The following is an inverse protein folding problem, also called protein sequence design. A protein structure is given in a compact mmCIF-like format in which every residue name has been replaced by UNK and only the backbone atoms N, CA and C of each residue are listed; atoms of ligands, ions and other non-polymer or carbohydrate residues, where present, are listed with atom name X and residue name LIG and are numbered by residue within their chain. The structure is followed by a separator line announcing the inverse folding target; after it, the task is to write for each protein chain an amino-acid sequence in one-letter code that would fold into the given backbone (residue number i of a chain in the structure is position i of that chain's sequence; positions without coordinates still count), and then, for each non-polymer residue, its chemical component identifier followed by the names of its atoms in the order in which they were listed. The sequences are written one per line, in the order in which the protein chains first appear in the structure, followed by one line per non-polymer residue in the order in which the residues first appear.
data_IF_954194319056
#
_entry.id   IF_954194319056
#
_cell.length_a   1.000
_cell.length_b   1.000
_cell.length_c   1.000
_cell.angle_alpha   90.00
_cell.angle_beta   90.00
_cell.angle_gamma   90.00
#
_symmetry.space_group_name_H-M   'P 1'
#
loop_
_entity.id
_entity.type
_entity.pdbx_description
1 polymer ?
#
# COMPACT_ATOMS: atom_id res chain seq x y z
N UNK A 1 3.57 2.14 13.73
CA UNK A 1 3.40 2.62 12.65
C UNK A 1 2.17 1.88 11.52
N UNK A 2 2.37 0.69 12.22
CA UNK A 2 1.55 -0.02 11.17
C UNK A 2 -0.27 -0.47 12.29
N UNK A 3 -0.09 0.15 13.20
CA UNK A 3 -1.43 0.54 13.92
C UNK A 3 -2.39 1.61 13.71
N UNK A 4 -1.69 2.57 13.09
CA UNK A 4 -2.35 4.52 12.54
C UNK A 4 -2.19 4.10 11.03
N UNK A 5 -1.97 3.13 10.06
CA UNK A 5 -1.87 2.78 8.45
C UNK A 5 -3.19 1.86 8.50
N UNK A 6 -4.08 2.54 7.29
CA UNK A 6 -4.87 2.26 6.61
C UNK A 6 -4.72 0.49 6.03
N UNK A 7 -5.07 -0.38 6.02
CA UNK A 7 -5.45 -1.65 5.39
C UNK A 7 -5.33 -1.64 3.72
N UNK A 8 -4.58 -2.30 3.21
CA UNK A 8 -4.40 -1.82 1.66
C UNK A 8 -2.95 -0.50 1.53
N UNK A 9 -2.56 -0.21 2.16
CA UNK A 9 -1.42 0.69 2.05
C UNK A 9 0.00 0.80 2.87
N UNK A 10 1.04 0.84 2.18
CA UNK A 10 1.97 1.04 2.43
C UNK A 10 2.43 2.30 3.47
N UNK A 11 2.29 2.38 4.83
CA UNK A 11 3.06 3.50 5.57
C UNK A 11 4.03 3.67 5.78
N UNK A 12 4.92 5.25 5.63
CA UNK A 12 6.45 5.32 6.06
C UNK A 12 6.49 6.50 6.56
N UNK A 13 7.86 6.24 7.57
CA UNK A 13 7.83 7.79 8.76
C UNK A 13 8.93 8.47 7.33
N UNK A 14 8.54 9.85 8.01
CA UNK A 14 9.76 11.06 6.85
C UNK A 14 11.64 10.36 6.76
N UNK A 15 11.87 9.63 7.78
CA UNK A 15 13.26 9.20 7.59
C UNK A 15 13.00 7.63 6.23
N UNK A 16 12.29 6.97 6.56
CA UNK A 16 12.47 5.75 5.26
C UNK A 16 12.18 6.36 4.03
N UNK A 17 10.87 7.64 4.12
CA UNK A 17 11.19 8.13 2.86
C UNK A 17 12.07 8.73 2.27
N UNK A 18 13.05 9.47 2.90
CA UNK A 18 14.01 10.18 2.30
C UNK A 18 15.14 9.23 2.08
N UNK A 19 15.13 7.85 2.50
CA UNK A 19 16.23 6.89 1.91
C UNK A 19 15.53 6.34 0.61
N UNK A 20 14.30 6.05 0.87
CA UNK A 20 13.60 5.90 -0.20
C UNK A 20 13.46 6.57 -1.72
N UNK A 21 13.82 7.77 -1.29
CA UNK A 21 13.79 9.15 -2.44
C UNK A 21 15.12 9.27 -2.98
N UNK A 22 16.36 8.31 -2.27
CA UNK A 22 17.32 8.42 -2.60
C UNK A 22 17.93 7.36 -3.61
N UNK A 23 16.73 6.31 -4.18
CA UNK A 23 16.74 5.70 -5.01
C UNK A 23 15.99 5.49 -6.44
N UNK A 24 15.56 6.85 -6.52
CA UNK A 24 14.46 7.89 -7.60
C UNK A 24 13.58 6.81 -8.04
N UNK A 25 13.15 5.42 -7.10
CA UNK A 25 12.40 4.51 -7.47
C UNK A 25 10.49 4.26 -7.17
N UNK A 26 10.56 5.20 -6.00
CA UNK A 26 9.17 5.28 -5.39
C UNK A 26 8.47 6.60 -5.15
N UNK A 27 7.56 6.80 -5.92
CA UNK A 27 6.67 8.11 -5.50
C UNK A 27 5.65 7.99 -3.98
N UNK A 28 5.61 8.95 -3.13
CA UNK A 28 4.86 9.11 -2.58
C UNK A 28 4.43 10.47 -1.95
N UNK A 29 2.55 10.19 -1.38
CA UNK A 29 1.93 10.99 -0.75
C UNK A 29 2.13 11.49 0.55
N UNK A 30 1.77 12.63 0.79
CA UNK A 30 2.02 13.52 2.05
C UNK A 30 0.87 12.58 3.04
N UNK A 31 0.71 12.31 3.93
CA UNK A 31 -0.41 12.16 4.58
C UNK A 31 -0.49 12.84 5.61
N UNK A 32 0.16 13.65 6.37
CA UNK A 32 0.21 14.77 7.13
C UNK A 32 0.73 14.37 8.82
N UNK A 33 0.61 15.22 9.56
CA UNK A 33 1.13 14.67 11.18
C UNK A 33 0.19 13.93 12.04
N UNK A 34 1.15 12.91 12.44
CA UNK A 34 0.46 11.71 13.31
C UNK A 34 0.77 11.80 14.33
N UNK A 35 0.24 11.69 15.21
CA UNK A 35 0.76 11.66 16.81
C UNK A 35 1.22 10.01 17.51
N UNK A 36 2.64 10.10 17.29
CA UNK A 36 2.94 8.25 17.58
C UNK A 36 3.48 8.52 19.19
N UNK A 37 2.83 7.53 19.65
CA UNK A 37 3.14 7.58 21.77
C UNK A 37 4.97 7.04 21.64
N UNK A 38 5.35 8.29 22.30
CA UNK A 38 6.84 7.83 22.31
C UNK A 38 7.63 9.04 21.59
N UNK A 39 7.27 9.30 20.62
CA UNK A 39 7.85 10.32 19.65
C UNK A 39 7.67 11.92 19.20
N UNK A 40 6.28 12.10 19.70
CA UNK A 40 5.18 12.71 19.67
C UNK A 40 5.05 13.16 17.96
N UNK A 41 4.82 14.24 17.64
CA UNK A 41 3.88 14.37 15.98
C UNK A 41 5.07 13.94 14.83
N UNK A 42 4.96 13.30 14.34
CA UNK A 42 5.86 12.69 13.03
C UNK A 42 5.19 13.20 11.65
N UNK A 43 6.02 13.53 11.48
CA UNK A 43 5.11 13.89 9.59
C UNK A 43 5.15 12.36 9.04
N UNK A 44 4.45 11.86 8.45
CA UNK A 44 4.22 10.20 7.35
C UNK A 44 3.35 10.64 6.38
N UNK A 45 3.73 9.78 5.45
CA UNK A 45 3.80 9.65 3.83
C UNK A 45 3.12 7.67 3.65
N UNK A 46 2.59 7.83 2.42
CA UNK A 46 2.12 6.98 1.98
C UNK A 46 2.71 6.33 0.61
N UNK A 47 3.20 4.80 0.26
CA UNK A 47 3.41 4.77 -0.95
C UNK A 47 2.85 5.20 -1.89
N UNK A 48 2.75 5.73 -3.00
CA UNK A 48 2.04 5.79 -4.17
C UNK A 48 1.61 4.53 -5.16
N UNK A 49 3.17 4.66 -5.31
CA UNK A 49 3.64 3.70 -6.85
C UNK A 49 5.61 3.11 -6.55
N UNK A 50 5.86 2.31 -7.37
CA UNK A 50 7.37 1.90 -7.13
C UNK A 50 7.26 1.96 -8.71
N UNK A 51 8.48 2.61 -9.38
CA UNK A 51 8.72 2.52 -11.11
C UNK A 51 10.14 1.70 -11.08
N UNK A 52 9.64 0.01 -10.37
CA UNK A 52 10.74 -0.89 -10.67
C UNK A 52 9.82 -0.87 -11.47
N UNK A 53 10.86 -1.08 -12.71
CA UNK A 53 10.70 -2.56 -14.34
C UNK A 53 9.99 -3.73 -13.74
N UNK A 54 9.37 -4.33 -14.37
CA UNK A 54 8.71 -5.79 -14.08
C UNK A 54 9.85 -6.46 -14.32
N UNK A 55 9.70 -7.79 -13.96
CA UNK A 55 10.65 -9.19 -14.24
C UNK A 55 10.66 -9.24 -15.85
N UNK A 56 9.36 -8.97 -16.58
CA UNK A 56 9.02 -9.26 -17.82
C UNK A 56 9.87 -8.10 -18.49
N UNK A 57 9.96 -6.85 -17.70
CA UNK A 57 10.90 -5.52 -18.44
C UNK A 57 12.45 -5.79 -18.35
N UNK A 58 12.84 -6.19 -17.23
CA UNK A 58 13.95 -7.03 -17.38
C UNK A 58 14.74 -8.22 -17.64
N UNK A 59 13.49 -8.74 -18.30
CA UNK A 59 14.21 -10.32 -18.95
C UNK A 59 13.89 -10.23 -20.36
N UNK A 60 13.35 -8.95 -21.21
CA UNK A 60 12.79 -8.35 -22.17
C UNK A 60 11.95 -9.63 -22.72
N UNK A 61 10.82 -10.05 -22.06
CA UNK A 61 9.89 -10.80 -22.26
C UNK A 61 8.36 -10.48 -22.48
N UNK A 62 7.74 -10.49 -23.68
CA UNK A 62 6.54 -10.03 -23.95
C UNK A 62 5.29 -10.53 -22.86
N UNK A 63 4.96 -9.28 -22.05
CA UNK A 63 4.44 -9.72 -21.17
C UNK A 63 3.22 -10.41 -21.52
N UNK A 64 2.46 -11.42 -20.95
CA UNK A 64 1.20 -11.83 -21.09
C UNK A 64 0.13 -11.57 -19.85
N UNK A 65 -0.48 -10.65 -20.07
CA UNK A 65 -1.44 -9.75 -19.13
C UNK A 65 -2.50 -11.04 -18.88
N UNK A 66 -3.16 -11.77 -19.31
CA UNK A 66 -4.02 -12.69 -18.96
C UNK A 66 -3.73 -13.51 -17.86
N UNK A 67 -2.11 -13.85 -17.64
CA UNK A 67 -1.85 -14.48 -16.78
C UNK A 67 -0.32 -14.15 -15.45
N UNK A 68 -0.27 -12.76 -15.84
CA UNK A 68 1.26 -12.00 -14.91
C UNK A 68 0.26 -10.70 -14.87
N UNK A 69 -1.06 -10.46 -14.03
CA UNK A 69 -1.67 -9.08 -13.45
C UNK A 69 -0.30 -8.72 -12.50
N UNK A 70 -0.06 -7.33 -12.75
CA UNK A 70 1.25 -6.79 -11.85
C UNK A 70 0.54 -5.61 -11.12
N UNK A 71 -0.45 -5.03 -11.40
CA UNK A 71 -1.95 -3.80 -11.08
C UNK A 71 -2.28 -4.62 -9.06
N UNK A 72 -1.29 -5.46 -8.58
CA UNK A 72 -1.93 -6.09 -7.34
C UNK A 72 -1.78 -4.42 -6.51
N UNK A 73 -1.00 -3.18 -6.53
CA UNK A 73 -1.59 -2.29 -5.60
C UNK A 73 -2.74 -1.58 -6.47
N UNK A 74 -2.74 -1.84 -7.32
CA UNK A 74 -4.58 -0.96 -7.76
C UNK A 74 -5.58 -2.30 -7.56
N UNK A 75 -5.60 -3.25 -7.74
CA UNK A 75 -6.74 -4.14 -7.08
C UNK A 75 -6.91 -4.46 -5.42
N UNK A 76 -6.03 -4.12 -4.61
CA UNK A 76 -5.76 -3.81 -3.60
C UNK A 76 -6.31 -1.91 -2.90
N UNK A 77 -6.42 -1.09 -3.78
CA UNK A 77 -6.97 0.01 -3.48
C UNK A 77 -8.20 -0.15 -3.85
N UNK A 78 -8.65 -0.87 -4.74
CA UNK A 78 -10.12 -0.79 -5.45
C UNK A 78 -10.69 -1.93 -4.09
N UNK A 79 -10.80 -3.50 -4.17
CA UNK A 79 -10.96 -3.87 -2.66
C UNK A 79 -10.85 -2.91 -1.46
N UNK A 80 -10.32 -1.87 -0.93
CA UNK A 80 -10.43 -1.05 -0.14
C UNK A 80 -11.64 -0.56 0.00
N UNK A 81 -12.16 0.29 -1.17
CA UNK A 81 -13.35 1.03 -1.67
C UNK A 81 -14.80 0.37 -1.42
N UNK A 82 -14.76 -1.00 -1.71
CA UNK A 82 -15.66 -2.23 -1.49
C UNK A 82 -15.91 -2.31 -0.10
N UNK A 83 -14.95 -2.78 0.57
CA UNK A 83 -15.05 -3.04 1.64
C UNK A 83 -15.33 -1.91 2.60
N UNK A 84 -14.98 -0.70 2.72
CA UNK A 84 -15.71 0.72 3.20
C UNK A 84 -17.22 0.50 3.42
N UNK A 85 -17.68 0.62 1.66
CA UNK A 85 -18.86 0.45 1.44
C UNK A 85 -19.94 -0.39 1.98
N UNK A 86 -19.30 -2.25 1.91
CA UNK A 86 -19.82 -3.22 2.54
C UNK A 86 -19.56 -2.97 4.29
N UNK A 87 -18.70 -2.59 4.91
CA UNK A 87 -18.26 -2.32 5.98
C UNK A 87 -20.04 -1.56 6.95
N UNK A 88 -20.66 -0.65 5.89
CA UNK A 88 -22.12 -0.30 6.59
C UNK A 88 -23.32 -0.48 6.43
N UNK A 89 -22.83 -2.25 5.50
CA UNK A 89 -24.60 -2.70 5.49
C UNK A 89 -23.97 -4.17 6.04
N UNK A 90 -22.96 -4.62 6.78
CA UNK A 90 -22.68 -6.31 6.78
C UNK A 90 -22.41 -6.29 8.26
N UNK A 91 -23.41 -6.47 9.23
CA UNK A 91 -23.30 -7.00 10.85
C UNK A 91 -23.31 -8.87 10.39
N UNK A 92 -21.96 -8.88 10.69
CA UNK A 92 -21.88 -10.50 10.56
C UNK A 92 -21.10 -11.08 9.01
N UNK A 93 -20.14 -11.02 8.90
CA UNK A 93 -19.55 -11.88 8.42
C UNK A 93 -18.43 -12.64 8.79
N UNK A 94 -18.61 -13.95 8.69
CA UNK A 94 -18.12 -15.56 9.44
C UNK A 94 -16.55 -15.84 9.48
N UNK A 95 -16.37 -16.35 10.69
CA UNK A 95 -15.17 -16.39 11.20
C UNK A 95 -14.79 -17.64 10.08
N UNK A 96 -13.64 -17.62 10.35
CA UNK A 96 -12.75 -18.88 9.35
C UNK A 96 -12.89 -20.12 10.42
N UNK A 97 -12.83 -21.04 10.01
CA UNK A 97 -12.39 -21.99 11.06
C UNK A 97 -10.97 -22.85 10.13
N UNK A 98 -10.18 -22.73 10.79
CA UNK A 98 -8.97 -23.87 10.44
C UNK A 98 -9.07 -25.11 10.65
N UNK A 99 -9.24 -26.17 9.89
CA UNK A 99 -9.29 -27.32 9.92
C UNK A 99 -8.05 -28.15 10.14
#
# INVERSE_FOLDING_TARGET
MESHSPIGRIHCSENAKKCAESTGRFEFEPRGKVQIKGKGEMNTYFLLRSFKRSIWEIIDRRRDENCNSIDGYNELREGYVDDVINKTTQKNSKTCSIS
#
